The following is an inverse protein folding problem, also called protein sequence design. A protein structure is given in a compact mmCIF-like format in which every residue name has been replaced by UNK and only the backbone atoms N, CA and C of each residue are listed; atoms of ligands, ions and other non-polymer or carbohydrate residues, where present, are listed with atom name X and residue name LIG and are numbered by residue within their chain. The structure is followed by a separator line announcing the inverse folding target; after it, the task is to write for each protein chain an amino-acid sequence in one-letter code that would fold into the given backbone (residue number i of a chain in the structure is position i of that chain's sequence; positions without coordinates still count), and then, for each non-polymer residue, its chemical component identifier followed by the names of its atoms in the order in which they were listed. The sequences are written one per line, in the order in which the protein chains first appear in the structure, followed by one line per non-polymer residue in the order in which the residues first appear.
data_IF_505105867938
#
_entry.id   IF_505105867938
#
_cell.length_a   1.000
_cell.length_b   1.000
_cell.length_c   1.000
_cell.angle_alpha   90.00
_cell.angle_beta   90.00
_cell.angle_gamma   90.00
#
_symmetry.space_group_name_H-M   'P 1'
#
loop_
_entity.id
_entity.type
_entity.pdbx_description
1 polymer ?
#
# COMPACT_ATOMS: atom_id res chain seq x y z
N UNK A 1 19.68 -7.90 27.09
CA UNK A 1 18.40 -7.95 27.07
C UNK A 1 17.92 -7.15 25.69
N UNK A 2 16.77 -8.01 25.38
CA UNK A 2 16.40 -8.01 24.08
C UNK A 2 15.07 -7.66 24.34
N UNK A 3 15.02 -6.07 24.02
CA UNK A 3 13.24 -5.19 24.01
C UNK A 3 12.71 -6.02 22.96
N UNK A 4 11.36 -6.43 23.50
CA UNK A 4 10.25 -7.33 22.43
C UNK A 4 9.80 -6.25 22.26
N UNK A 5 10.00 -5.67 21.03
CA UNK A 5 8.81 -5.18 20.39
C UNK A 5 7.75 -5.44 20.06
N UNK A 6 6.41 -5.09 21.09
CA UNK A 6 5.60 -5.44 20.85
C UNK A 6 4.66 -4.72 20.03
N UNK A 7 4.17 -5.58 19.30
CA UNK A 7 3.50 -5.31 17.64
C UNK A 7 2.37 -3.84 18.13
N UNK A 8 1.75 -3.21 17.83
CA UNK A 8 0.31 -2.27 18.00
C UNK A 8 -0.35 -3.15 17.94
N UNK A 9 -1.45 -3.19 19.22
CA UNK A 9 -2.42 -3.93 18.88
C UNK A 9 -3.79 -3.00 17.33
N UNK A 10 -3.87 -4.11 16.77
CA UNK A 10 -4.29 -3.41 15.64
C UNK A 10 -3.91 -3.49 14.09
N UNK A 11 -2.56 -3.66 14.12
CA UNK A 11 -1.41 -3.34 13.11
C UNK A 11 -1.56 -4.67 12.36
N UNK A 12 -2.14 -4.76 10.90
CA UNK A 12 -2.02 -5.40 9.78
C UNK A 12 -0.82 -5.88 9.16
N UNK A 13 -0.85 -6.67 8.49
CA UNK A 13 0.78 -7.04 7.76
C UNK A 13 0.26 -7.69 6.70
N UNK A 14 0.67 -6.97 5.63
CA UNK A 14 0.82 -6.97 4.15
C UNK A 14 1.67 -6.59 3.29
N UNK A 15 0.89 -6.18 1.74
CA UNK A 15 2.21 -5.52 0.84
C UNK A 15 0.85 -4.03 0.47
N UNK A 16 1.89 -3.14 0.15
CA UNK A 16 1.20 -1.69 -0.85
C UNK A 16 0.46 -3.05 -2.21
N UNK A 17 -0.73 -1.93 -2.31
CA UNK A 17 -0.99 -2.52 -3.51
C UNK A 17 -1.40 -1.38 -4.48
N UNK A 18 -1.67 -1.28 -6.25
CA UNK A 18 -2.22 -0.07 -6.81
C UNK A 18 -3.90 -0.75 -6.99
N UNK A 19 -5.11 -0.19 -6.39
CA UNK A 19 -6.05 -0.85 -6.82
C UNK A 19 -6.82 0.11 -8.10
N UNK A 20 -6.88 -0.87 -9.09
CA UNK A 20 -7.65 -0.22 -9.96
C UNK A 20 -9.16 -0.79 -10.24
N UNK A 21 -10.62 -0.69 -10.26
CA UNK A 21 -11.61 -0.76 -10.13
C UNK A 21 -12.07 -1.39 -11.91
N UNK A 22 -11.84 -0.42 -12.38
CA UNK A 22 -11.88 -0.52 -14.36
C UNK A 22 -10.78 0.34 -14.39
N UNK A 23 -9.97 -0.69 -15.26
CA UNK A 23 -8.62 0.09 -15.64
C UNK A 23 -8.71 0.98 -16.43
N UNK A 24 -9.98 1.76 -16.89
CA UNK A 24 -9.82 3.42 -17.56
C UNK A 24 -10.24 4.38 -16.28
N UNK A 25 -10.63 4.27 -15.06
CA UNK A 25 -10.95 5.68 -13.96
C UNK A 25 -9.95 6.18 -13.42
N UNK A 26 -8.93 5.02 -13.33
CA UNK A 26 -7.56 6.02 -11.84
C UNK A 26 -7.89 4.71 -11.32
N UNK A 27 -6.54 4.68 -10.45
CA UNK A 27 -6.55 4.03 -9.37
C UNK A 27 -6.23 4.85 -7.86
N UNK A 28 -6.16 3.88 -6.54
CA UNK A 28 -5.79 4.37 -5.18
C UNK A 28 -4.98 3.53 -4.78
N UNK A 29 -3.95 4.05 -3.60
CA UNK A 29 -3.19 3.26 -3.26
C UNK A 29 -3.51 2.81 -2.16
N UNK A 30 -3.73 1.56 -2.07
CA UNK A 30 -4.55 0.47 -1.55
C UNK A 30 -2.92 -0.23 -0.43
N UNK A 31 -3.47 -0.79 0.28
CA UNK A 31 -3.14 -1.89 1.07
C UNK A 31 -3.63 -3.71 1.22
N UNK A 32 -3.10 -4.19 0.88
CA UNK A 32 -3.53 -5.61 0.72
C UNK A 32 -3.24 -6.19 2.52
N UNK A 33 -3.92 -6.78 3.08
CA UNK A 33 -4.07 -7.77 4.33
C UNK A 33 -3.44 -9.09 3.55
N UNK A 34 -1.96 -9.49 4.38
CA UNK A 34 -1.52 -10.97 4.04
C UNK A 34 -2.16 -12.19 3.69
N UNK A 35 -2.82 -11.86 4.86
CA UNK A 35 -4.16 -13.15 5.39
C UNK A 35 -5.23 -13.56 4.43
N UNK A 36 -5.39 -12.45 3.43
CA UNK A 36 -6.20 -12.70 2.82
C UNK A 36 -5.43 -13.03 1.03
N UNK A 37 -4.46 -13.51 1.58
CA UNK A 37 -3.41 -13.55 0.13
C UNK A 37 -3.17 -15.11 -0.12
N UNK A 38 -3.51 -15.70 -0.88
CA UNK A 38 -3.01 -17.10 -1.61
C UNK A 38 -1.99 -16.99 -2.07
N UNK A 39 -1.05 -17.41 -1.85
CA UNK A 39 0.14 -17.34 -2.26
C UNK A 39 -0.11 -18.50 -3.46
N UNK A 40 -0.32 -19.93 -3.20
CA UNK A 40 -0.17 -20.82 -4.34
C UNK A 40 -1.00 -20.48 -5.37
N UNK A 41 -2.05 -19.43 -5.53
CA UNK A 41 -3.42 -18.93 -6.18
C UNK A 41 -2.37 -18.24 -7.32
N UNK A 42 -1.40 -17.24 -7.38
CA UNK A 42 -0.66 -16.30 -7.75
C UNK A 42 -0.80 -16.56 -9.66
N UNK A 43 -0.89 -17.88 -9.91
CA UNK A 43 -0.63 -18.04 -10.72
C UNK A 43 -2.16 -18.63 -11.82
N UNK A 44 -3.13 -18.25 -11.01
CA UNK A 44 -4.48 -18.71 -11.44
C UNK A 44 -5.88 -17.27 -11.13
N UNK A 45 -4.82 -16.35 -11.03
CA UNK A 45 -5.38 -15.03 -10.64
C UNK A 45 -6.55 -14.93 -9.42
N UNK A 46 -6.71 -15.75 -8.85
CA UNK A 46 -7.43 -15.53 -7.41
C UNK A 46 -6.63 -15.53 -5.98
N UNK A 47 -5.82 -14.90 -6.14
CA UNK A 47 -5.14 -14.74 -5.19
C UNK A 47 -4.56 -13.66 -3.82
N UNK A 48 -5.72 -12.70 -4.37
CA UNK A 48 -5.94 -12.10 -3.41
C UNK A 48 -7.47 -11.97 -2.96
N UNK A 49 -8.25 -11.07 -2.01
CA UNK A 49 -9.69 -10.94 -2.15
C UNK A 49 -9.93 -9.53 -1.44
N UNK A 50 -10.66 -8.83 -1.83
CA UNK A 50 -11.47 -7.97 -1.28
C UNK A 50 -11.65 -7.56 -0.13
N UNK A 51 -11.60 -8.39 0.69
CA UNK A 51 -11.80 -8.62 2.22
C UNK A 51 -10.83 -7.82 2.93
N UNK A 52 -9.65 -8.11 2.50
CA UNK A 52 -7.90 -8.11 2.42
C UNK A 52 -7.76 -6.20 2.40
N UNK A 53 -8.99 -6.12 0.87
CA UNK A 53 -8.27 -4.66 0.16
C UNK A 53 -8.34 -3.44 1.10
N UNK A 54 -7.34 -2.62 1.65
CA UNK A 54 -7.74 -1.77 2.27
C UNK A 54 -7.31 -0.32 1.49
N UNK A 55 -8.23 0.47 0.92
CA UNK A 55 -7.84 1.86 0.12
C UNK A 55 -7.31 3.05 1.43
N UNK A 56 -6.37 3.45 1.46
CA UNK A 56 -5.60 4.75 2.11
C UNK A 56 -6.32 5.25 1.99
N UNK A 57 -6.07 6.05 2.97
CA UNK A 57 -7.52 7.15 3.57
C UNK A 57 -6.20 8.57 4.34
N UNK A 58 -6.76 9.68 4.48
CA UNK A 58 -6.03 9.99 5.20
C UNK A 58 -6.07 9.63 6.84
N UNK A 59 -5.06 9.81 7.69
CA UNK A 59 -4.81 9.47 9.33
C UNK A 59 -4.57 7.64 9.04
N UNK A 60 -4.53 7.22 7.98
CA UNK A 60 -3.76 5.67 8.59
C UNK A 60 -2.63 5.88 8.68
N UNK A 61 -1.93 4.89 9.75
CA UNK A 61 -1.19 5.02 9.61
C UNK A 61 0.31 3.50 9.05
N UNK A 62 0.78 4.12 8.20
CA UNK A 62 1.69 3.12 7.44
C UNK A 62 3.07 2.94 7.43
N UNK A 63 3.26 1.45 7.41
CA UNK A 63 5.08 1.43 7.64
C UNK A 63 5.39 0.40 6.35
N UNK A 64 6.25 0.78 5.50
CA UNK A 64 6.86 0.37 4.34
C UNK A 64 8.60 -0.02 4.90
N UNK A 65 8.87 -1.54 4.01
CA UNK A 65 9.67 -1.85 4.27
C UNK A 65 10.38 -2.68 3.23
N UNK A 66 12.05 -2.42 2.77
CA UNK A 66 12.55 -3.22 2.09
C UNK A 66 11.85 -4.42 1.58
N UNK A 67 11.93 -5.40 0.44
CA UNK A 67 11.83 -6.14 -0.22
C UNK A 67 12.93 -6.95 0.15
N UNK A 68 14.15 -6.17 -0.10
CA UNK A 68 15.78 -7.08 -0.35
C UNK A 68 15.71 -6.71 1.43
N UNK A 69 15.26 -6.55 2.10
CA UNK A 69 15.80 -6.50 3.59
C UNK A 69 14.50 -6.04 4.71
N UNK A 70 14.20 -7.30 5.44
CA UNK A 70 12.42 -6.96 5.95
C UNK A 70 12.94 -6.05 7.19
N UNK A 71 14.02 -6.29 7.66
CA UNK A 71 14.63 -5.24 8.93
C UNK A 71 14.73 -3.85 8.66
N UNK A 72 15.08 -3.71 7.25
CA UNK A 72 14.93 -1.71 7.01
C UNK A 72 13.64 -1.46 6.54
N UNK A 73 12.93 -0.27 6.96
CA UNK A 73 11.87 0.73 6.97
C UNK A 73 12.64 1.25 5.75
N UNK A 74 11.88 1.63 4.61
CA UNK A 74 12.20 2.88 3.43
C UNK A 74 11.00 3.11 3.57
N UNK A 75 9.82 3.69 4.52
CA UNK A 75 9.00 4.54 4.75
C UNK A 75 7.70 4.27 5.92
N UNK A 76 7.41 5.32 6.60
CA UNK A 76 6.87 5.17 7.41
C UNK A 76 6.50 6.75 8.21
N UNK A 77 5.03 6.46 8.15
CA UNK A 77 4.45 8.05 8.42
C UNK A 77 3.05 7.61 8.46
N UNK A 78 2.12 9.28 8.67
CA UNK A 78 0.74 9.08 8.70
C UNK A 78 0.45 9.32 7.51
N UNK A 79 -0.77 8.81 6.59
CA UNK A 79 -1.17 8.74 5.41
C UNK A 79 -2.08 10.40 5.47
N UNK A 80 -1.24 11.20 4.15
CA UNK A 80 -2.11 12.41 3.84
C UNK A 80 -2.07 12.65 2.67
N UNK A 81 -3.48 12.64 1.81
CA UNK A 81 -3.52 12.48 0.18
C UNK A 81 -3.62 14.12 -0.17
N UNK A 82 -2.62 14.09 -0.99
CA UNK A 82 -2.97 15.21 -1.83
C UNK A 82 -3.93 14.56 -3.01
N UNK A 83 -5.16 15.36 -3.10
CA UNK A 83 -6.26 14.02 -4.20
C UNK A 83 -6.28 15.27 -5.33
N UNK A 84 -6.41 14.72 -6.64
CA UNK A 84 -6.49 15.28 -8.59
C UNK A 84 -8.11 15.03 -8.64
N UNK A 85 -7.97 16.16 -9.62
CA UNK A 85 -9.20 15.38 -10.43
C UNK A 85 -9.35 13.99 -11.08
N UNK A 86 -10.12 13.53 -11.56
CA UNK A 86 -9.43 11.89 -12.91
C UNK A 86 -9.27 12.74 -14.14
N UNK A 87 -7.99 11.45 -14.32
CA UNK A 87 -7.43 11.87 -15.44
C UNK A 87 -6.62 13.04 -16.03
N UNK A 88 -5.84 13.58 -14.40
CA UNK A 88 -5.58 14.93 -15.04
C UNK A 88 -3.47 14.34 -14.78
N UNK A 89 -3.33 13.24 -13.49
CA UNK A 89 -2.11 12.77 -13.03
C UNK A 89 -2.13 11.88 -13.11
N UNK A 90 -0.56 11.39 -13.35
CA UNK A 90 -0.25 9.80 -13.59
C UNK A 90 1.02 9.24 -12.84
N UNK A 91 0.87 8.30 -12.37
CA UNK A 91 2.08 7.47 -12.07
C UNK A 91 2.92 6.04 -13.36
N UNK A 92 4.01 6.24 -13.91
CA UNK A 92 4.64 5.36 -15.10
C UNK A 92 3.10 4.99 -15.61
N UNK A 93 2.07 6.36 -16.32
CA UNK A 93 1.61 5.80 -17.55
C UNK A 93 0.17 5.55 -16.89
N UNK A 94 0.56 5.33 -15.17
CA UNK A 94 -1.24 5.03 -14.33
C UNK A 94 -1.90 5.93 -14.25
N UNK A 95 -3.30 6.28 -14.78
CA UNK A 95 -4.05 7.72 -14.20
C UNK A 95 -4.15 7.48 -12.39
N UNK A 96 -3.75 8.06 -11.34
CA UNK A 96 -3.97 8.16 -10.05
C UNK A 96 -4.71 9.07 -9.69
N UNK A 97 -5.51 9.05 -8.21
CA UNK A 97 -6.13 9.56 -7.44
C UNK A 97 -5.68 10.97 -6.16
N UNK A 98 -4.76 9.90 -6.00
CA UNK A 98 -3.79 11.03 -5.33
C UNK A 98 -2.16 11.10 -5.25
N UNK A 99 -1.34 12.06 -4.61
CA UNK A 99 -0.52 12.16 -4.07
C UNK A 99 -0.31 11.78 -2.60
N UNK A 100 1.02 11.28 -1.67
CA UNK A 100 1.07 11.54 -0.47
C UNK A 100 2.21 12.39 -0.03
N UNK A 101 1.50 13.59 0.55
CA UNK A 101 2.14 14.78 1.05
C UNK A 101 3.64 14.37 1.95
N UNK A 102 4.58 14.92 0.84
CA UNK A 102 5.92 15.44 1.02
C UNK A 102 6.85 14.26 0.12
N UNK A 103 6.16 13.25 -0.24
CA UNK A 103 7.27 12.17 -0.84
C UNK A 103 7.24 12.60 -2.27
N UNK A 104 8.06 12.09 -2.98
CA UNK A 104 7.89 12.53 -4.31
C UNK A 104 7.25 10.91 -5.22
N UNK A 105 6.17 11.28 -6.01
CA UNK A 105 5.35 10.40 -6.68
C UNK A 105 6.15 9.05 -7.55
N UNK A 106 7.25 9.17 -8.49
CA UNK A 106 7.54 8.30 -8.49
C UNK A 106 7.98 7.17 -7.74
N UNK A 107 8.94 7.79 -6.75
CA UNK A 107 9.23 6.74 -5.40
C UNK A 107 8.25 6.07 -4.45
N UNK A 108 6.91 7.16 -4.27
CA UNK A 108 5.40 6.93 -3.35
C UNK A 108 4.76 5.39 -4.61
N UNK A 109 4.61 5.63 -5.73
CA UNK A 109 4.31 5.00 -6.86
C UNK A 109 4.61 3.29 -6.73
N UNK A 110 6.33 3.25 -6.35
CA UNK A 110 6.92 2.01 -6.83
C UNK A 110 7.01 1.35 -5.80
N UNK A 111 6.38 1.89 -4.59
CA UNK A 111 6.24 0.92 -3.75
C UNK A 111 4.66 -0.01 -3.51
N UNK A 112 3.83 0.46 -4.49
CA UNK A 112 2.86 0.58 -4.62
C UNK A 112 2.44 -0.82 -5.26
N UNK A 113 3.14 -0.30 -6.88
CA UNK A 113 3.45 -0.99 -7.73
C UNK A 113 4.39 -2.57 -8.20
N UNK A 114 5.43 -2.32 -7.22
CA UNK A 114 5.87 -3.20 -6.75
C UNK A 114 5.35 -4.40 -5.86
N UNK A 115 4.42 -3.74 -5.00
CA UNK A 115 4.17 -4.62 -3.71
C UNK A 115 5.19 -4.44 -2.60
N UNK A 116 5.65 -3.28 -2.00
CA UNK A 116 6.32 -3.60 -1.14
C UNK A 116 5.90 -4.31 0.22
N UNK A 117 6.52 -5.13 0.97
CA UNK A 117 5.83 -5.09 2.59
C UNK A 117 5.69 -4.27 3.44
N UNK A 118 4.48 -4.04 4.20
CA UNK A 118 3.79 -3.28 4.66
C UNK A 118 3.10 -3.62 5.98
N UNK A 119 3.31 -2.72 7.28
CA UNK A 119 1.98 -2.32 7.99
C UNK A 119 1.39 -1.52 8.06
N UNK A 120 0.25 -2.03 8.39
CA UNK A 120 -0.89 -1.01 8.49
C UNK A 120 -1.56 -0.80 9.81
N UNK A 121 -1.90 0.43 10.35
CA UNK A 121 -2.48 0.83 11.38
C UNK A 121 -3.89 1.97 11.26
N UNK A 122 -4.99 1.27 10.61
CA UNK A 122 -6.03 1.89 10.32
C UNK A 122 -6.55 3.39 11.35
N UNK A 123 -6.95 4.19 11.07
CA UNK A 123 -7.69 5.47 11.63
C UNK A 123 -9.23 5.23 12.16
#
# INVERSE_FOLDING_TARGET
MSKKNSKPKGALNGICTFHSETGTEGGYWAFQDGQFITKDAREIGDFWSYEGLHILKDGDCLMIRSKNNPNEVVWSGTIKLHHYPPFTEDAFGHWIHADQESEDREAWARWFFDEYPATLVVA
#
